data_IF_913205656807
#
_entry.id   IF_913205656807
#
_cell.length_a   1.000
_cell.length_b   1.000
_cell.length_c   1.000
_cell.angle_alpha   90.00
_cell.angle_beta   90.00
_cell.angle_gamma   90.00
#
_symmetry.space_group_name_H-M   'P 1'
#
loop_
_entity.id
_entity.type
_entity.pdbx_description
1 polymer ?
#
# COMPACT_ATOMS: atom_id res chain seq x y z
N UNK A 1 -32.99 4.65 -1.80
CA UNK A 1 -32.44 3.88 -2.92
C UNK A 1 -32.31 2.34 -2.05
N UNK A 2 -30.87 3.06 -2.06
CA UNK A 2 -30.07 1.96 -1.27
C UNK A 2 -30.67 1.33 0.07
N UNK A 3 -31.22 2.41 0.82
CA UNK A 3 -31.88 1.95 2.18
C UNK A 3 -32.98 0.80 1.67
N UNK A 4 -33.68 0.57 1.03
CA UNK A 4 -34.90 0.29 0.62
C UNK A 4 -34.48 -1.11 -0.09
N UNK A 5 -33.17 -1.51 -0.88
CA UNK A 5 -32.76 -2.52 -1.37
C UNK A 5 -31.40 -2.53 -1.31
N UNK A 6 -31.31 -3.28 -0.08
CA UNK A 6 -29.87 -3.64 0.12
C UNK A 6 -28.84 -4.48 -0.58
N UNK A 7 -29.58 -5.49 -0.97
CA UNK A 7 -29.35 -6.32 -2.20
C UNK A 7 -28.79 -6.08 -3.60
N UNK A 8 -28.73 -4.72 -3.60
CA UNK A 8 -28.07 -3.98 -4.29
C UNK A 8 -26.84 -3.83 -4.20
N UNK A 9 -26.19 -3.93 -3.23
CA UNK A 9 -24.53 -3.94 -2.57
C UNK A 9 -24.56 -5.20 -3.06
N UNK A 10 -24.94 -6.25 -2.90
CA UNK A 10 -24.93 -7.35 -2.80
C UNK A 10 -24.47 -8.12 -4.68
N UNK A 11 -25.44 -7.84 -5.44
CA UNK A 11 -25.58 -7.33 -6.92
C UNK A 11 -24.38 -7.07 -7.28
N UNK A 12 -24.25 -5.91 -7.04
CA UNK A 12 -22.46 -5.49 -7.14
C UNK A 12 -21.52 -6.08 -7.21
N UNK A 13 -21.19 -6.58 -6.13
CA UNK A 13 -20.13 -7.08 -5.70
C UNK A 13 -20.28 -8.55 -6.33
N UNK A 14 -21.33 -8.96 -7.09
CA UNK A 14 -21.14 -10.38 -7.60
C UNK A 14 -21.14 -10.30 -9.67
N UNK A 15 -21.83 -9.24 -9.36
CA UNK A 15 -21.07 -8.78 -10.57
C UNK A 15 -20.10 -8.32 -11.31
N UNK A 16 -19.21 -7.79 -10.65
CA UNK A 16 -17.38 -7.50 -10.37
C UNK A 16 -16.62 -8.97 -10.59
N UNK A 17 -17.58 -9.98 -9.87
CA UNK A 17 -16.85 -10.97 -9.80
C UNK A 17 -17.36 -12.32 -10.82
N UNK A 18 -18.60 -12.33 -11.14
CA UNK A 18 -19.09 -13.63 -12.10
C UNK A 18 -18.25 -13.12 -13.89
N UNK A 19 -18.75 -11.96 -14.25
CA UNK A 19 -18.10 -12.03 -15.66
C UNK A 19 -16.78 -12.07 -15.45
N UNK A 20 -15.78 -11.49 -14.24
CA UNK A 20 -14.09 -11.61 -14.66
C UNK A 20 -13.58 -13.75 -14.31
N UNK A 21 -14.14 -14.17 -13.40
CA UNK A 21 -13.76 -15.87 -13.73
C UNK A 21 -13.26 -16.50 -14.79
N UNK A 22 -14.27 -16.53 -15.47
CA UNK A 22 -13.71 -17.49 -17.25
C UNK A 22 -12.58 -16.61 -17.67
N UNK A 23 -12.45 -15.26 -17.78
CA UNK A 23 -11.55 -14.56 -18.14
C UNK A 23 -10.62 -14.28 -17.80
N UNK A 24 -10.44 -14.23 -16.44
CA UNK A 24 -8.94 -13.89 -15.92
C UNK A 24 -7.89 -14.97 -16.20
N UNK A 25 -7.74 -15.83 -16.47
CA UNK A 25 -6.81 -16.52 -17.06
C UNK A 25 -6.34 -15.91 -18.45
N UNK A 26 -6.97 -15.74 -19.26
CA UNK A 26 -6.79 -15.12 -20.32
C UNK A 26 -6.55 -13.30 -20.88
N UNK A 27 -6.71 -12.70 -19.47
CA UNK A 27 -5.88 -12.05 -19.16
C UNK A 27 -4.54 -10.92 -19.70
N UNK A 28 -4.16 -10.55 -20.89
CA UNK A 28 -3.06 -10.25 -21.42
C UNK A 28 -2.34 -9.25 -20.04
N UNK A 29 -0.78 -9.08 -20.49
CA UNK A 29 -0.11 -8.01 -19.53
C UNK A 29 -1.04 -6.49 -19.43
N UNK A 30 -0.83 -5.75 -18.46
CA UNK A 30 -1.43 -4.65 -18.19
C UNK A 30 -3.24 -4.44 -18.79
N UNK A 31 -3.80 -5.98 -17.57
CA UNK A 31 -4.99 -6.14 -17.77
C UNK A 31 -5.96 -6.21 -19.27
N UNK A 32 -5.37 -6.22 -20.16
CA UNK A 32 -5.72 -5.88 -21.62
C UNK A 32 -7.27 -5.53 -21.83
N UNK A 33 -7.06 -4.48 -20.94
CA UNK A 33 -8.74 -3.12 -21.07
C UNK A 33 -9.60 -3.86 -20.68
N UNK A 34 -9.96 -4.58 -19.47
CA UNK A 34 -10.60 -5.40 -18.84
C UNK A 34 -10.31 -5.02 -17.08
N UNK A 35 -8.98 -4.93 -17.11
CA UNK A 35 -8.56 -4.58 -15.78
C UNK A 35 -8.24 -3.05 -15.72
N UNK A 36 -7.77 -2.78 -14.15
CA UNK A 36 -7.47 -1.35 -14.10
C UNK A 36 -6.18 -1.28 -14.43
N UNK A 37 -5.80 -0.14 -14.66
CA UNK A 37 -3.99 -0.04 -14.84
C UNK A 37 -3.78 0.71 -13.56
N UNK A 38 -2.60 0.40 -12.68
CA UNK A 38 -1.92 1.36 -11.88
C UNK A 38 -0.85 2.36 -12.02
N UNK A 39 -0.98 3.57 -11.88
CA UNK A 39 -0.47 4.35 -11.92
C UNK A 39 -0.35 5.63 -10.32
N UNK A 40 1.07 5.41 -10.50
CA UNK A 40 1.56 5.63 -9.59
C UNK A 40 1.33 7.39 -9.21
N UNK A 41 1.44 8.08 -8.10
CA UNK A 41 1.62 9.67 -8.13
C UNK A 41 3.42 10.21 -8.09
N UNK A 42 3.12 10.91 -9.59
CA UNK A 42 5.17 11.48 -9.66
C UNK A 42 5.51 11.56 -8.57
N UNK A 43 6.68 11.26 -7.85
CA UNK A 43 7.80 11.30 -6.87
C UNK A 43 9.00 11.48 -7.52
N UNK A 44 9.18 12.24 -7.93
CA UNK A 44 11.23 12.10 -8.34
C UNK A 44 11.40 11.38 -7.41
N UNK A 45 12.13 10.68 -8.13
CA UNK A 45 13.50 9.47 -7.63
C UNK A 45 14.51 10.81 -8.01
N UNK A 46 15.07 11.32 -7.35
CA UNK A 46 16.53 12.28 -6.98
C UNK A 46 17.47 11.83 -8.08
N UNK A 47 17.44 10.41 -8.82
CA UNK A 47 18.41 10.16 -9.95
C UNK A 47 17.40 9.64 -10.85
N UNK A 48 17.19 10.57 -12.07
CA UNK A 48 17.35 10.33 -13.66
C UNK A 48 16.88 8.94 -13.71
N UNK A 49 15.30 8.67 -13.84
CA UNK A 49 14.57 7.91 -14.37
C UNK A 49 13.61 8.05 -15.12
N UNK A 50 13.45 8.39 -16.11
CA UNK A 50 12.33 9.64 -16.61
C UNK A 50 11.48 8.30 -16.94
N UNK A 51 10.32 7.86 -16.49
CA UNK A 51 9.12 7.46 -16.45
C UNK A 51 8.46 8.03 -17.69
N UNK A 52 7.40 6.65 -18.16
CA UNK A 52 6.87 7.16 -19.63
C UNK A 52 5.45 8.00 -18.96
N UNK A 53 5.29 9.04 -19.80
CA UNK A 53 4.76 10.66 -19.56
C UNK A 53 3.11 9.23 -19.45
N UNK A 54 2.51 8.45 -20.18
CA UNK A 54 1.66 7.82 -19.61
C UNK A 54 1.66 6.90 -18.15
N UNK A 55 2.10 6.87 -17.62
CA UNK A 55 2.29 6.68 -16.24
C UNK A 55 2.66 7.27 -15.09
N UNK A 56 2.08 8.81 -15.39
CA UNK A 56 2.49 9.83 -14.86
C UNK A 56 0.26 10.56 -14.84
N UNK A 57 0.01 10.42 -13.07
CA UNK A 57 -1.18 11.05 -13.20
C UNK A 57 -1.48 12.09 -14.22
N UNK A 58 -0.67 13.58 -13.49
CA UNK A 58 -0.83 14.64 -14.41
C UNK A 58 -0.84 14.68 -16.46
N UNK A 59 -0.13 13.31 -16.79
CA UNK A 59 -0.36 13.56 -17.99
C UNK A 59 -1.67 12.66 -18.78
N UNK A 60 -2.71 12.20 -17.44
CA UNK A 60 -4.16 11.98 -17.58
C UNK A 60 -4.80 12.88 -17.37
N UNK A 61 -4.38 14.14 -16.29
CA UNK A 61 -5.33 15.01 -15.67
C UNK A 61 -5.11 15.88 -16.47
N UNK A 62 -4.50 16.52 -17.28
CA UNK A 62 -4.18 17.64 -18.19
C UNK A 62 -4.43 17.63 -19.72
N UNK A 63 -5.59 16.32 -20.17
CA UNK A 63 -6.72 16.30 -20.56
C UNK A 63 -7.56 16.15 -21.03
N UNK A 64 -7.86 17.29 -19.46
CA UNK A 64 -9.41 16.60 -19.11
C UNK A 64 -9.77 18.21 -18.24
N UNK A 65 -10.76 19.22 -18.57
CA UNK A 65 -10.89 20.55 -17.97
C UNK A 65 -12.06 20.44 -16.81
N UNK A 66 -12.84 19.14 -16.48
CA UNK A 66 -13.51 18.82 -15.68
C UNK A 66 -13.12 17.78 -14.61
N UNK A 67 -13.18 18.31 -13.63
CA UNK A 67 -12.83 16.81 -12.69
C UNK A 67 -13.98 17.19 -11.45
N UNK A 68 -14.68 16.04 -11.02
CA UNK A 68 -15.51 15.70 -10.06
C UNK A 68 -15.24 14.84 -9.11
N UNK A 69 -15.62 14.97 -8.09
CA UNK A 69 -14.75 14.10 -6.90
C UNK A 69 -16.45 13.14 -5.73
N UNK A 70 -16.54 12.19 -5.89
CA UNK A 70 -17.81 11.45 -5.10
C UNK A 70 -17.13 10.27 -4.27
N UNK A 71 -17.99 9.64 -3.41
CA UNK A 71 -17.33 8.58 -2.13
C UNK A 71 -16.82 7.45 -3.53
N UNK A 72 -16.41 6.56 -2.82
CA UNK A 72 -15.96 5.52 -2.96
C UNK A 72 -17.27 4.09 -3.28
N UNK A 73 -17.45 4.07 -4.43
CA UNK A 73 -18.73 3.09 -4.93
C UNK A 73 -17.98 1.62 -3.65
N UNK A 74 -16.89 1.14 -4.49
CA UNK A 74 -16.57 -0.10 -3.33
C UNK A 74 -16.84 -0.30 -2.20
N UNK A 75 -15.85 1.39 -1.29
CA UNK A 75 -16.47 1.12 0.38
C UNK A 75 -17.68 1.35 0.60
N UNK A 76 -18.42 1.96 -0.13
CA UNK A 76 -20.03 2.08 0.41
C UNK A 76 -20.68 1.07 -0.09
N UNK A 77 -20.09 0.42 -0.65
CA UNK A 77 -21.11 -1.29 -0.92
C UNK A 77 -20.70 -2.32 0.16
N UNK A 78 -18.74 -1.81 0.94
CA UNK A 78 -18.80 -3.19 1.22
C UNK A 78 -19.15 -3.06 2.83
N UNK A 79 -19.65 -1.47 3.33
CA UNK A 79 -20.22 -1.01 4.06
C UNK A 79 -21.75 -1.14 3.98
N UNK A 80 -22.53 -1.42 3.62
CA UNK A 80 -23.62 -1.65 3.25
C UNK A 80 -24.32 -3.09 3.30
N UNK A 81 -22.91 -3.73 3.76
CA UNK A 81 -22.81 -5.47 3.70
C UNK A 81 -22.31 -5.77 5.04
N UNK A 82 -21.78 -4.98 5.80
CA UNK A 82 -21.26 -4.83 7.13
C UNK A 82 -19.92 -5.65 7.09
N UNK A 83 -19.42 -5.65 5.88
CA UNK A 83 -17.61 -5.71 5.34
C UNK A 83 -17.27 -5.09 5.08
N UNK A 84 -17.27 -4.05 5.84
CA UNK A 84 -16.60 -2.64 5.41
C UNK A 84 -14.68 -3.01 6.34
N UNK A 85 -14.12 -2.62 6.16
CA UNK A 85 -12.32 -2.87 6.40
C UNK A 85 -11.99 -1.79 7.51
N UNK A 86 -12.76 -0.66 7.97
CA UNK A 86 -12.75 -0.04 9.48
C UNK A 86 -11.72 1.34 8.16
N UNK A 87 -12.03 1.33 6.83
CA UNK A 87 -11.15 2.03 5.97
C UNK A 87 -12.01 3.39 5.93
N UNK A 88 -11.62 4.54 5.11
CA UNK A 88 -12.07 6.09 5.60
C UNK A 88 -13.24 6.09 4.22
N UNK A 89 -14.55 6.04 4.38
CA UNK A 89 -15.83 6.25 3.48
C UNK A 89 -15.84 7.57 2.34
N UNK A 90 -14.63 8.00 2.67
CA UNK A 90 -14.61 9.50 2.06
C UNK A 90 -14.88 8.89 0.35
N UNK A 91 -14.69 10.41 0.14
CA UNK A 91 -14.06 11.04 -1.10
C UNK A 91 -12.89 10.58 -1.85
N UNK A 92 -13.21 9.84 -2.93
CA UNK A 92 -11.71 9.29 -2.81
C UNK A 92 -12.31 8.34 -4.57
N UNK A 93 -13.22 8.73 -5.04
CA UNK A 93 -13.36 8.16 -6.37
C UNK A 93 -13.15 9.81 -7.61
N UNK A 94 -12.44 9.96 -8.33
CA UNK A 94 -12.46 11.03 -9.08
C UNK A 94 -12.92 10.60 -10.78
N UNK A 95 -14.48 11.43 -11.16
CA UNK A 95 -14.55 11.55 -12.39
C UNK A 95 -14.02 12.43 -13.29
N UNK A 96 -13.67 12.08 -14.05
CA UNK A 96 -13.09 13.11 -15.30
C UNK A 96 -13.65 13.66 -16.61
N UNK A 97 -13.64 14.28 -17.62
CA UNK A 97 -14.17 14.98 -18.31
C UNK A 97 -15.91 14.58 -18.50
N UNK A 98 -16.78 13.77 -19.19
CA UNK A 98 -17.90 13.46 -19.36
C UNK A 98 -18.25 12.89 -18.24
N UNK A 99 -17.28 12.22 -17.53
CA UNK A 99 -18.21 11.19 -16.39
C UNK A 99 -17.89 12.33 -15.21
N UNK A 100 -17.21 12.81 -15.05
CA UNK A 100 -17.37 14.34 -13.99
C UNK A 100 -18.74 14.83 -14.04
N UNK A 101 -19.07 15.53 -15.50
CA UNK A 101 -20.29 16.02 -15.53
C UNK A 101 -21.39 15.01 -15.03
N UNK A 102 -21.44 13.41 -15.56
CA UNK A 102 -22.70 12.51 -15.71
C UNK A 102 -22.89 12.50 -13.78
N UNK A 103 -21.59 12.23 -12.75
CA UNK A 103 -21.47 12.29 -12.00
C UNK A 103 -22.06 13.31 -10.71
N UNK A 104 -21.70 14.55 -11.42
CA UNK A 104 -22.97 15.91 -10.60
C UNK A 104 -23.79 16.10 -10.86
N UNK A 105 -24.15 15.74 -12.11
CA UNK A 105 -26.19 16.11 -12.56
C UNK A 105 -27.21 15.16 -12.08
N UNK A 106 -25.99 13.75 -11.52
CA UNK A 106 -27.08 12.77 -11.14
C UNK A 106 -26.78 13.11 -9.38
N UNK A 107 -26.33 14.08 -8.75
CA UNK A 107 -26.23 14.24 -7.61
C UNK A 107 -25.43 13.42 -6.52
N UNK A 108 -24.59 13.06 -7.36
CA UNK A 108 -23.14 11.63 -6.94
C UNK A 108 -22.15 12.50 -6.86
N UNK A 109 -21.90 13.46 -6.86
CA UNK A 109 -20.41 14.00 -6.88
C UNK A 109 -20.51 15.30 -6.79
N UNK A 110 -18.96 16.01 -6.48
CA UNK A 110 -18.90 17.40 -6.76
C UNK A 110 -17.84 17.66 -7.79
N UNK A 111 -18.20 19.33 -8.23
CA UNK A 111 -16.60 19.60 -8.98
C UNK A 111 -15.28 19.74 -8.29
N UNK A 112 -14.13 19.54 -8.15
CA UNK A 112 -13.09 19.96 -7.52
C UNK A 112 -12.16 21.06 -8.61
N UNK A 113 -11.34 21.60 -8.34
CA UNK A 113 -9.80 21.87 -8.85
C UNK A 113 -9.26 20.96 -9.42
N UNK A 114 -7.99 20.92 -10.07
CA UNK A 114 -7.06 20.59 -10.41
C UNK A 114 -5.94 20.22 -9.01
N UNK A 115 -5.76 21.12 -8.33
CA UNK A 115 -4.96 21.49 -7.36
C UNK A 115 -5.62 20.42 -5.87
N UNK A 116 -6.81 20.12 -6.33
CA UNK A 116 -7.70 19.62 -4.85
C UNK A 116 -8.25 18.31 -5.59
N UNK A 117 -7.64 18.18 -6.85
CA UNK A 117 -7.47 16.47 -7.39
C UNK A 117 -6.04 16.17 -6.71
N UNK A 118 -5.41 16.36 -7.03
CA UNK A 118 -3.65 16.17 -6.78
C UNK A 118 -3.43 16.09 -5.16
N UNK A 119 -4.29 17.05 -4.58
CA UNK A 119 -4.46 16.72 -2.62
C UNK A 119 -4.85 15.78 -2.49
N UNK A 120 -5.96 15.27 -2.78
CA UNK A 120 -6.95 14.00 -2.87
C UNK A 120 -5.66 12.64 -3.56
N UNK A 121 -5.08 12.69 -4.40
CA UNK A 121 -4.32 11.49 -4.89
C UNK A 121 -3.24 11.87 -3.49
N UNK A 122 -2.37 12.81 -3.51
CA UNK A 122 -1.56 12.43 -2.21
C UNK A 122 -2.47 12.49 -1.07
N UNK A 123 -3.05 12.10 -0.16
CA UNK A 123 -3.82 11.94 0.65
C UNK A 123 -3.83 10.59 0.38
N UNK A 124 -4.65 9.98 -0.61
CA UNK A 124 -4.54 8.66 -1.38
C UNK A 124 -3.27 7.93 -0.60
N UNK A 125 -2.19 8.55 -1.12
CA UNK A 125 -0.80 7.74 -1.30
C UNK A 125 -0.57 7.59 0.30
N UNK A 126 -0.60 8.75 1.38
CA UNK A 126 -0.58 8.66 2.48
C UNK A 126 -1.32 7.47 3.30
N UNK A 127 -2.49 7.08 3.21
CA UNK A 127 -2.91 6.22 3.44
C UNK A 127 -2.78 4.98 2.76
N UNK A 128 -1.82 4.32 2.11
CA UNK A 128 -1.47 3.20 1.25
C UNK A 128 -2.40 2.86 0.28
N UNK A 129 -2.97 3.63 -0.49
CA UNK A 129 -3.91 3.71 -1.43
C UNK A 129 -3.24 3.14 -2.70
N UNK A 130 -3.86 2.63 -3.28
CA UNK A 130 -3.51 2.31 -5.20
C UNK A 130 -4.07 3.37 -5.71
N UNK A 131 -3.66 3.50 -6.77
CA UNK A 131 -4.67 4.43 -7.88
C UNK A 131 -4.52 3.78 -9.33
N UNK A 132 -5.78 3.80 -9.18
CA UNK A 132 -6.14 2.73 -10.47
C UNK A 132 -6.91 3.68 -11.35
N UNK A 133 -6.49 3.62 -12.61
CA UNK A 133 -7.20 4.30 -14.16
C UNK A 133 -8.26 3.42 -14.49
N UNK A 134 -9.08 3.48 -15.47
CA UNK A 134 -9.68 2.85 -16.18
C UNK A 134 -9.11 2.78 -17.82
N UNK A 135 -9.30 2.00 -18.66
CA UNK A 135 -8.58 2.00 -19.96
C UNK A 135 -9.39 1.27 -20.86
N UNK A 136 -10.96 1.18 -20.76
CA UNK A 136 -12.11 0.47 -21.70
C UNK A 136 -12.57 1.44 -22.67
N UNK A 137 -12.46 2.84 -22.21
CA UNK A 137 -12.61 3.78 -23.41
C UNK A 137 -11.64 3.97 -24.41
N UNK A 138 -10.98 3.72 -24.93
CA UNK A 138 -9.93 3.53 -25.94
C UNK A 138 -8.56 4.41 -26.17
N UNK A 139 -7.36 3.96 -26.98
CA UNK A 139 -6.57 4.54 -26.23
C UNK A 139 -6.33 5.92 -26.25
N UNK A 140 -5.44 6.64 -24.75
CA UNK A 140 -5.28 7.74 -24.70
C UNK A 140 -6.52 8.14 -23.92
N UNK A 141 -7.71 7.50 -23.82
CA UNK A 141 -8.76 8.39 -22.73
C UNK A 141 -9.07 7.36 -21.18
N UNK A 142 -9.29 7.96 -20.23
CA UNK A 142 -10.05 7.56 -19.20
C UNK A 142 -11.20 8.09 -18.79
N UNK A 143 -12.21 7.63 -17.89
CA UNK A 143 -13.22 7.68 -17.37
C UNK A 143 -13.32 8.15 -15.98
N UNK A 144 -12.51 7.83 -15.41
CA UNK A 144 -11.82 8.28 -13.65
C UNK A 144 -10.47 7.38 -13.32
N UNK A 145 -10.35 8.17 -12.30
CA UNK A 145 -9.38 7.86 -10.87
C UNK A 145 -9.54 6.95 -9.43
N UNK A 146 -9.13 6.34 -9.57
CA UNK A 146 -10.02 5.20 -8.13
C UNK A 146 -8.92 5.26 -7.24
N UNK A 147 -8.88 5.59 -6.08
CA UNK A 147 -7.90 6.02 -4.88
C UNK A 147 -8.44 4.46 -4.02
N UNK A 148 -7.74 2.70 -3.98
CA UNK A 148 -8.48 2.14 -3.77
C UNK A 148 -7.10 1.64 -2.51
N UNK A 149 -8.41 1.16 -1.53
CA UNK A 149 -8.01 0.51 -0.71
C UNK A 149 -7.64 -1.09 -0.53
N UNK A 150 -7.08 -1.79 -0.20
CA UNK A 150 -6.59 -2.99 -0.57
C UNK A 150 -7.84 -4.11 -0.21
N UNK A 151 -8.44 -3.59 1.06
CA UNK A 151 -9.48 -4.36 2.11
C UNK A 151 -10.89 -4.53 1.34
N UNK A 152 -11.01 -3.65 0.25
CA UNK A 152 -12.77 -2.95 -0.46
C UNK A 152 -12.94 -3.09 -1.16
N UNK A 153 -11.53 -2.51 -1.86
CA UNK A 153 -11.70 -2.36 -3.48
C UNK A 153 -11.90 -3.76 -4.59
N UNK A 154 -12.71 -3.68 -4.94
CA UNK A 154 -13.68 -4.57 -6.04
C UNK A 154 -12.62 -4.95 -7.10
N UNK A 155 -11.68 -3.94 -8.01
CA UNK A 155 -10.42 -4.33 -9.14
C UNK A 155 -9.46 -4.90 -8.18
N UNK A 156 -8.68 -4.49 -6.94
CA UNK A 156 -7.27 -4.74 -6.26
C UNK A 156 -7.96 -6.64 -6.24
N UNK A 157 -8.98 -6.97 -5.39
CA UNK A 157 -9.71 -7.89 -5.16
C UNK A 157 -9.46 -9.09 -6.20
N UNK A 158 -9.57 -8.61 -7.56
CA UNK A 158 -9.77 -9.70 -8.85
C UNK A 158 -7.93 -10.19 -8.64
N UNK A 159 -7.52 -9.56 -8.69
CA UNK A 159 -5.86 -10.25 -8.66
C UNK A 159 -5.35 -10.86 -7.40
N UNK A 160 -6.08 -10.63 -6.35
CA UNK A 160 -5.67 -11.54 -5.18
C UNK A 160 -6.87 -12.42 -5.03
N UNK A 161 -7.88 -12.73 -5.63
CA UNK A 161 -9.32 -13.46 -5.07
C UNK A 161 -9.10 -14.64 -6.33
N UNK A 162 -8.40 -14.46 -7.42
CA UNK A 162 -8.42 -15.35 -8.31
C UNK A 162 -6.54 -14.96 -8.79
N UNK A 163 -5.68 -14.78 -8.15
CA UNK A 163 -4.06 -14.86 -7.90
C UNK A 163 -3.77 -14.43 -9.39
N UNK A 164 -4.30 -13.73 -9.74
CA UNK A 164 -4.16 -13.37 -11.22
C UNK A 164 -3.37 -11.61 -11.20
N UNK A 165 -2.02 -11.62 -11.12
CA UNK A 165 -1.38 -10.03 -11.04
C UNK A 165 -1.12 -9.95 -12.33
N UNK A 166 -2.15 -9.99 -13.38
CA UNK A 166 -2.02 -9.02 -14.46
C UNK A 166 -3.45 -7.84 -14.67
N UNK A 167 -4.49 -8.13 -13.48
CA UNK A 167 -5.66 -7.52 -13.65
C UNK A 167 -5.12 -5.76 -13.04
N UNK A 168 -4.27 -6.04 -12.21
CA UNK A 168 -3.76 -4.48 -11.57
C UNK A 168 -2.24 -4.49 -11.35
N UNK A 169 -1.77 -4.52 -12.71
CA UNK A 169 -0.33 -4.31 -12.85
C UNK A 169 -0.08 -3.17 -12.91
N UNK A 170 1.18 -2.82 -12.29
CA UNK A 170 2.07 -1.52 -12.91
C UNK A 170 3.02 -1.84 -14.11
N UNK A 171 3.28 -0.84 -14.76
CA UNK A 171 4.70 -1.07 -15.93
C UNK A 171 5.82 -1.27 -14.80
N UNK A 172 5.74 -0.63 -13.72
CA UNK A 172 7.10 -0.96 -12.45
C UNK A 172 6.89 -2.15 -12.01
N UNK A 173 7.86 -2.80 -11.81
CA UNK A 173 8.21 -3.72 -10.43
C UNK A 173 8.80 -3.83 -9.75
N UNK A 174 8.46 -3.80 -8.22
CA UNK A 174 9.70 -3.50 -7.19
C UNK A 174 11.08 -4.76 -7.78
N UNK A 175 11.90 -4.30 -7.22
CA UNK A 175 13.14 -5.30 -7.02
C UNK A 175 13.77 -4.92 -5.84
N UNK A 176 14.82 -6.19 -5.12
CA UNK A 176 14.96 -6.30 -4.12
C UNK A 176 16.55 -6.42 -4.13
N UNK A 177 17.25 -6.09 -4.35
CA UNK A 177 18.74 -5.75 -4.37
C UNK A 177 19.04 -6.61 -2.90
N UNK A 178 19.56 -8.16 -2.98
CA UNK A 178 19.77 -8.48 -1.81
C UNK A 178 20.87 -8.61 -0.37
N UNK A 179 21.99 -7.99 -1.04
CA UNK A 179 23.29 -7.36 -0.62
C UNK A 179 22.74 -5.82 -0.06
N UNK A 180 21.88 -5.51 -0.40
CA UNK A 180 21.57 -3.67 -0.16
C UNK A 180 20.80 -3.73 1.28
N UNK A 181 19.57 -4.97 1.00
CA UNK A 181 18.46 -5.44 1.64
C UNK A 181 18.30 -5.66 2.97
N UNK A 182 18.39 -4.96 3.97
CA UNK A 182 18.44 -5.66 5.91
C UNK A 182 17.51 -6.17 6.30
N UNK A 183 16.65 -6.76 5.44
CA UNK A 183 15.13 -7.27 5.90
C UNK A 183 14.37 -6.61 7.00
N UNK A 184 13.96 -5.28 6.80
CA UNK A 184 13.80 -4.25 7.99
C UNK A 184 11.87 -4.44 7.94
N UNK A 185 11.56 -5.11 6.59
CA UNK A 185 9.99 -5.64 6.66
C UNK A 185 9.23 -4.34 6.42
N UNK A 186 9.76 -2.77 6.79
CA UNK A 186 8.58 -2.15 5.78
C UNK A 186 8.28 -2.62 4.35
N UNK A 187 8.72 -2.64 3.38
CA UNK A 187 7.95 -2.83 1.76
C UNK A 187 6.86 -4.12 2.30
N UNK A 188 6.88 -5.14 3.05
CA UNK A 188 6.17 -5.87 3.44
C UNK A 188 4.71 -5.60 3.92
N UNK A 189 4.81 -4.67 4.58
CA UNK A 189 3.81 -3.82 5.41
C UNK A 189 3.06 -3.04 4.36
N UNK A 190 3.38 -2.63 3.95
CA UNK A 190 2.29 -1.58 2.95
C UNK A 190 2.17 -2.37 1.58
N UNK A 191 3.07 -3.50 1.40
CA UNK A 191 2.57 -4.60 0.42
C UNK A 191 1.11 -4.29 -0.04
N UNK A 192 0.21 -3.92 -1.14
CA UNK A 192 -1.48 -3.94 -1.31
C UNK A 192 -1.74 -5.42 -1.17
N UNK A 193 -1.19 -5.90 -2.19
CA UNK A 193 -1.35 -7.50 -2.67
C UNK A 193 -0.60 -8.47 -2.07
N UNK A 194 0.30 -7.72 -0.87
CA UNK A 194 1.47 -8.97 -0.32
C UNK A 194 2.16 -9.60 -1.49
N UNK A 195 2.18 -9.05 -2.56
CA UNK A 195 3.17 -9.64 -3.07
C UNK A 195 4.52 -9.77 -2.77
N UNK A 196 4.93 -9.37 -1.49
CA UNK A 196 6.14 -9.12 -0.82
C UNK A 196 5.81 -9.58 0.53
N UNK A 197 6.96 -11.11 0.70
CA UNK A 197 7.18 -11.79 1.94
C UNK A 197 8.33 -11.83 2.98
N UNK A 198 8.57 -11.47 3.75
CA UNK A 198 9.49 -11.46 4.83
C UNK A 198 9.98 -12.99 4.97
N UNK A 199 11.13 -13.03 5.03
CA UNK A 199 11.89 -14.12 5.41
C UNK A 199 13.18 -14.25 6.00
N UNK A 200 13.59 -15.56 6.48
CA UNK A 200 15.42 -15.05 7.03
C UNK A 200 16.33 -14.81 5.99
N UNK A 201 17.09 -13.87 6.41
CA UNK A 201 18.45 -13.23 5.87
C UNK A 201 19.46 -14.04 6.74
N UNK A 202 19.34 -14.73 7.51
CA UNK A 202 20.28 -15.48 7.82
C UNK A 202 20.96 -16.50 7.48
N UNK A 203 22.39 -16.52 7.66
CA UNK A 203 23.11 -17.63 6.78
C UNK A 203 22.74 -19.13 7.31
N UNK A 204 22.00 -19.81 7.15
CA UNK A 204 22.12 -21.29 7.53
C UNK A 204 23.59 -22.89 7.07
N UNK A 205 23.47 -23.06 8.05
CA UNK A 205 24.66 -24.38 7.65
C UNK A 205 24.38 -25.09 6.66
N UNK A 206 23.15 -24.90 5.76
CA UNK A 206 22.74 -25.89 4.97
C UNK A 206 22.49 -24.47 3.39
N UNK A 207 22.91 -23.59 3.88
CA UNK A 207 22.93 -22.33 2.62
C UNK A 207 21.82 -21.84 2.41
N UNK A 208 21.39 -21.16 1.73
CA UNK A 208 20.35 -19.69 1.40
C UNK A 208 18.74 -20.39 1.25
N UNK A 209 17.93 -20.48 2.23
CA UNK A 209 16.57 -21.07 1.98
C UNK A 209 15.74 -20.06 0.61
N UNK A 210 15.80 -21.26 0.17
CA UNK A 210 14.31 -21.33 -1.27
C UNK A 210 13.07 -20.39 -0.35
N UNK A 211 12.46 -19.95 -1.13
CA UNK A 211 11.25 -19.27 -0.95
C UNK A 211 10.30 -19.80 -1.50
N UNK A 212 9.23 -20.57 -1.72
CA UNK A 212 8.00 -21.02 -2.90
C UNK A 212 7.75 -19.33 -3.58
N UNK A 213 7.63 -19.73 -5.53
CA UNK A 213 7.07 -19.14 -6.18
C UNK A 213 5.57 -19.20 -6.12
N UNK A 214 4.86 -17.97 -6.20
CA UNK A 214 3.71 -18.50 -6.85
C UNK A 214 3.27 -18.46 -8.06
N UNK A 215 2.44 -19.97 -8.47
CA UNK A 215 2.21 -20.28 -10.06
C UNK A 215 1.40 -19.17 -10.61
N UNK A 216 1.85 -19.31 -11.88
CA UNK A 216 0.80 -18.11 -12.59
C UNK A 216 -0.38 -18.65 -13.54
N UNK A 217 -1.08 -18.13 -13.87
CA UNK A 217 -2.37 -18.54 -14.83
C UNK A 217 -1.73 -18.98 -16.45
N UNK A 218 -0.45 -18.37 -16.63
CA UNK A 218 -0.04 -18.61 -18.20
C UNK A 218 0.76 -19.68 -18.25
N UNK A 219 1.28 -20.53 -16.92
CA UNK A 219 2.48 -21.43 -16.91
C UNK A 219 1.17 -22.67 -16.39
N UNK A 220 0.14 -23.17 -16.16
CA UNK A 220 -0.85 -23.98 -15.96
C UNK A 220 -2.19 -23.57 -15.85
N UNK A 221 -2.76 -24.69 -16.00
CA UNK A 221 -4.31 -24.58 -16.04
C UNK A 221 -4.94 -24.10 -14.96
N UNK A 222 -5.98 -23.09 -14.57
CA UNK A 222 -6.46 -22.34 -13.71
C UNK A 222 -7.93 -22.34 -13.78
N UNK A 223 -8.07 -22.94 -12.31
CA UNK A 223 -9.36 -23.44 -11.74
C UNK A 223 -9.62 -22.50 -10.66
N UNK A 224 -10.54 -23.21 -9.70
CA UNK A 224 -11.20 -22.09 -8.69
C UNK A 224 -10.16 -23.12 -7.65
N UNK A 225 -9.78 -24.17 -7.88
CA UNK A 225 -8.56 -24.60 -6.88
C UNK A 225 -7.18 -23.73 -6.49
N UNK A 226 -6.84 -22.58 -7.88
CA UNK A 226 -6.08 -21.43 -7.62
C UNK A 226 -5.95 -20.36 -7.02
N UNK A 227 -7.59 -19.71 -6.54
CA UNK A 227 -8.54 -19.22 -5.87
C UNK A 227 -8.15 -19.17 -4.55
N UNK A 228 -7.99 -17.66 -4.07
CA UNK A 228 -7.85 -17.35 -2.66
C UNK A 228 -9.92 -16.52 -2.16
N UNK A 229 -10.55 -17.44 -1.74
CA UNK A 229 -11.56 -16.70 -1.13
C UNK A 229 -11.51 -16.11 -0.18
N UNK A 230 -10.27 -16.48 0.73
CA UNK A 230 -10.46 -15.72 2.31
C UNK A 230 -8.94 -14.48 1.80
N UNK A 231 -8.82 -14.18 0.73
CA UNK A 231 -7.54 -13.58 0.28
C UNK A 231 -7.81 -12.30 0.97
N UNK A 232 -8.72 -11.71 2.14
CA UNK A 232 -8.78 -10.41 2.44
C UNK A 232 -8.16 -10.37 4.36
N UNK A 233 -8.12 -11.81 4.22
CA UNK A 233 -7.59 -12.10 5.39
C UNK A 233 -5.94 -12.89 5.29
N UNK A 234 -5.36 -13.60 3.99
CA UNK A 234 -3.94 -14.19 4.12
C UNK A 234 -3.33 -13.66 2.79
N UNK A 235 -4.07 -12.35 2.09
CA UNK A 235 -2.87 -12.00 0.85
C UNK A 235 -2.20 -11.19 1.51
N UNK A 236 -2.36 -10.52 2.98
CA UNK A 236 -1.47 -9.65 3.73
C UNK A 236 -0.86 -10.29 4.40
N UNK A 237 -0.47 -11.70 4.49
CA UNK A 237 0.42 -12.38 5.29
C UNK A 237 2.12 -12.13 5.02
N UNK A 238 2.90 -11.05 5.74
CA UNK A 238 3.47 -10.54 5.49
C UNK A 238 5.14 -11.30 6.07
N UNK A 239 4.92 -12.82 5.89
CA UNK A 239 5.83 -13.06 7.06
C UNK A 239 5.86 -15.02 6.15
N UNK A 240 6.85 -15.95 5.72
CA UNK A 240 7.14 -16.71 6.01
C UNK A 240 6.89 -17.26 6.99
N UNK A 241 6.43 -19.07 7.55
CA UNK A 241 6.83 -19.69 8.38
C UNK A 241 8.01 -19.53 9.34
N UNK A 242 9.17 -19.30 8.55
CA UNK A 242 10.28 -19.16 8.73
C UNK A 242 10.79 -18.14 9.46
N UNK A 243 10.03 -17.32 9.44
CA UNK A 243 9.81 -15.74 10.34
C UNK A 243 10.62 -14.71 9.83
N UNK A 244 10.82 -13.85 10.65
CA UNK A 244 11.82 -12.60 10.86
C UNK A 244 12.59 -12.51 11.38
N UNK A 245 13.51 -11.54 11.52
CA UNK A 245 14.74 -11.03 13.29
C UNK A 245 14.03 -11.03 14.02
N UNK A 246 14.67 -11.31 14.71
CA UNK A 246 14.04 -11.66 16.76
C UNK A 246 13.99 -10.77 17.11
N UNK A 247 15.08 -9.46 16.95
CA UNK A 247 14.45 -8.02 17.58
C UNK A 247 13.82 -7.34 17.24
N UNK A 248 13.35 -7.69 15.92
CA UNK A 248 12.05 -6.84 15.65
C UNK A 248 10.52 -7.68 16.05
N UNK A 249 10.64 -8.78 16.28
CA UNK A 249 9.59 -9.78 17.10
C UNK A 249 9.49 -9.44 18.53
N UNK A 250 10.78 -9.20 19.26
CA UNK A 250 10.47 -9.41 20.50
C UNK A 250 10.16 -7.68 21.39
N UNK A 251 10.31 -6.79 20.02
CA UNK A 251 9.99 -5.37 19.94
C UNK A 251 8.65 -5.79 20.32
N UNK A 252 7.87 -5.16 21.21
CA UNK A 252 6.18 -4.82 21.48
C UNK A 252 5.75 -3.49 20.43
N UNK A 253 6.72 -3.01 19.65
CA UNK A 253 6.15 -1.71 19.07
C UNK A 253 6.63 -2.33 17.34
N UNK A 254 6.98 -3.93 17.26
CA UNK A 254 7.82 -4.39 16.33
C UNK A 254 8.66 -3.33 14.92
N UNK A 255 9.12 -2.53 16.19
CA UNK A 255 9.73 -1.58 15.12
C UNK A 255 11.05 -2.04 14.28
N UNK A 256 11.42 -1.71 12.93
CA UNK A 256 11.81 -1.91 11.51
C UNK A 256 13.54 -1.65 12.42
N UNK A 257 14.16 -2.13 13.38
CA UNK A 257 15.20 -2.41 13.76
C UNK A 257 16.52 -2.15 13.09
N UNK A 258 16.47 -3.35 12.09
CA UNK A 258 17.26 -3.38 11.11
C UNK A 258 17.64 -2.53 10.25
N UNK A 259 16.11 -1.57 9.89
CA UNK A 259 16.02 -0.72 8.79
C UNK A 259 16.89 0.50 9.81
N UNK A 260 15.99 0.94 10.82
CA UNK A 260 17.14 1.97 11.67
C UNK A 260 18.60 1.97 11.84
N UNK A 261 19.05 0.51 12.46
CA UNK A 261 20.12 0.61 12.79
C UNK A 261 21.16 1.05 11.69
N UNK A 262 20.57 -0.04 10.10
CA UNK A 262 21.47 0.71 9.05
C UNK A 262 21.45 1.74 8.76
N UNK A 263 20.04 2.73 8.46
CA UNK A 263 20.03 4.26 8.46
C UNK A 263 22.00 5.00 8.89
N UNK A 264 21.08 4.49 10.61
CA UNK A 264 22.32 5.09 11.47
C UNK A 264 23.66 4.90 11.36
N UNK A 265 23.74 3.78 10.76
CA UNK A 265 25.28 3.58 10.40
C UNK A 265 25.91 4.24 9.37
N UNK A 266 25.00 4.87 8.44
CA UNK A 266 24.87 5.41 6.86
C UNK A 266 24.87 7.37 6.99
N UNK A 267 25.06 7.57 8.89
CA UNK A 267 24.89 8.78 9.47
C UNK A 267 23.73 9.69 9.21
N UNK A 268 22.52 8.69 8.87
CA UNK A 268 21.11 8.90 7.71
C UNK A 268 20.09 8.97 9.27
N UNK A 269 20.26 9.86 10.21
CA UNK A 269 20.01 9.88 11.50
C UNK A 269 18.24 10.52 11.76
N UNK A 270 17.62 11.42 10.50
CA UNK A 270 16.75 12.15 10.32
C UNK A 270 15.46 11.10 10.02
N UNK A 271 16.14 10.27 8.49
CA UNK A 271 15.59 9.11 8.20
C UNK A 271 15.26 7.76 8.98
N UNK A 272 15.95 7.56 9.89
CA UNK A 272 15.98 6.38 11.07
C UNK A 272 15.02 7.01 11.75
N UNK A 273 14.71 8.30 12.45
CA UNK A 273 13.95 8.77 13.39
C UNK A 273 12.43 8.86 12.68
N UNK A 274 12.31 8.87 11.44
CA UNK A 274 10.98 9.15 10.82
C UNK A 274 10.41 7.53 10.77
N UNK A 275 11.42 6.67 10.56
CA UNK A 275 11.24 5.38 10.36
C UNK A 275 10.64 4.48 11.63
N UNK A 276 11.43 5.26 12.50
CA UNK A 276 10.77 4.98 13.82
C UNK A 276 9.47 5.42 14.03
N UNK A 277 9.44 6.75 13.87
CA UNK A 277 8.12 7.60 14.32
C UNK A 277 6.92 6.75 13.45
N UNK A 278 7.09 5.88 12.65
CA UNK A 278 6.09 5.38 12.04
C UNK A 278 5.17 4.53 12.41
N UNK A 279 5.81 3.71 13.51
CA UNK A 279 5.26 2.68 14.82
C UNK A 279 5.05 3.08 16.23
N UNK A 280 6.49 3.97 16.58
CA UNK A 280 6.13 4.58 17.79
C UNK A 280 6.59 5.92 18.07
N UNK A 281 4.63 6.46 18.64
CA UNK A 281 4.97 8.59 18.58
C UNK A 281 5.87 8.48 19.61
N UNK A 282 6.11 8.31 20.59
CA UNK A 282 7.11 8.17 21.42
C UNK A 282 8.87 8.22 21.69
N UNK A 283 9.38 7.76 20.71
CA UNK A 283 10.75 7.54 20.87
C UNK A 283 11.76 8.01 21.62
N UNK A 284 12.15 9.07 22.14
CA UNK A 284 12.72 9.46 22.96
C UNK A 284 11.97 8.43 24.54
N UNK A 285 11.54 8.93 24.96
CA UNK A 285 10.50 8.00 25.83
C UNK A 285 10.91 6.71 25.92
N UNK A 286 10.70 6.06 24.71
CA UNK A 286 11.48 4.97 24.88
C UNK A 286 12.75 4.37 24.73
N UNK A 287 13.52 5.53 24.71
CA UNK A 287 14.84 5.43 24.44
C UNK A 287 15.41 5.53 25.99
N UNK A 288 14.53 6.09 26.84
CA UNK A 288 15.17 6.15 28.57
C UNK A 288 14.44 5.05 29.36
N UNK A 289 13.21 4.37 29.30
CA UNK A 289 12.82 3.59 29.76
C UNK A 289 12.88 2.32 28.82
N UNK A 290 12.98 1.92 27.81
CA UNK A 290 12.99 0.83 27.01
C UNK A 290 13.95 -0.21 28.06
N UNK A 291 12.86 -1.84 27.86
CA UNK A 291 13.60 -3.25 28.42
C UNK A 291 14.22 -3.67 27.85
N UNK A 292 14.57 -3.70 26.86
CA UNK A 292 15.72 -3.82 25.80
C UNK A 292 15.18 -5.79 24.73
N UNK A 293 14.34 -5.91 25.35
CA UNK A 293 13.90 -7.22 24.74
C UNK A 293 14.43 -7.36 23.36
N UNK A 294 14.61 -6.47 22.75
CA UNK A 294 15.25 -6.65 21.27
C UNK A 294 16.62 -6.87 21.06
N UNK A 295 17.26 -6.55 22.20
CA UNK A 295 18.83 -6.94 22.26
C UNK A 295 19.02 -8.65 23.26
N UNK A 296 17.92 -8.84 23.85
CA UNK A 296 18.36 -10.54 24.65
C UNK A 296 17.79 -10.91 23.34
N UNK A 297 16.78 -10.67 22.87
CA UNK A 297 15.94 -12.05 21.37
C UNK A 297 17.67 -11.55 20.22
N UNK A 298 18.87 -10.97 20.40
CA UNK A 298 19.95 -10.81 19.34
C UNK A 298 20.50 -11.94 18.90
N UNK A 299 20.87 -12.13 17.70
CA UNK A 299 21.22 -13.28 17.52
C UNK A 299 22.42 -12.77 17.48
N UNK A 300 23.39 -12.01 17.41
CA UNK A 300 24.61 -11.54 17.43
C UNK A 300 25.35 -11.91 19.33
N UNK A 301 24.36 -12.02 19.79
CA UNK A 301 24.40 -12.01 21.30
C UNK A 301 24.89 -13.58 21.76
N UNK A 302 24.74 -14.67 20.47
CA UNK A 302 24.79 -15.95 20.52
C UNK A 302 27.04 -15.92 20.03
N UNK A 303 26.93 -15.02 19.49
CA UNK A 303 28.69 -14.81 19.30
C UNK A 303 29.57 -14.10 20.06
N UNK A 304 29.24 -13.14 20.17
CA UNK A 304 29.80 -12.18 21.17
C UNK A 304 28.88 -11.53 22.28
N UNK A 305 28.15 -10.09 22.03
CA UNK A 305 27.32 -9.65 22.67
C UNK A 305 26.38 -8.71 21.65
N UNK A 306 25.41 -8.26 22.22
CA UNK A 306 24.25 -8.60 21.33
C UNK A 306 24.35 -5.90 20.88
N UNK A 307 24.28 -6.35 19.83
CA UNK A 307 23.84 -5.11 18.91
C UNK A 307 22.86 -4.24 20.80
N UNK A 308 24.09 -2.98 20.74
CA UNK A 308 23.25 -1.67 21.21
C UNK A 308 22.64 -1.29 20.87
N UNK A 309 20.95 -1.92 20.55
CA UNK A 309 19.78 -1.35 19.86
C UNK A 309 19.52 0.12 20.06
N UNK A 310 18.92 -0.03 21.50
CA UNK A 310 18.03 0.89 22.41
C UNK A 310 19.23 2.12 22.64
N UNK A 311 20.83 2.05 23.04
CA UNK A 311 21.28 2.65 22.78
C UNK A 311 21.53 3.79 21.22
N UNK A 312 21.48 3.12 20.54
CA UNK A 312 21.80 3.77 18.80
C UNK A 312 20.17 3.96 18.88
N UNK A 313 19.17 3.71 19.12
CA UNK A 313 17.42 4.32 19.06
C UNK A 313 17.86 5.90 19.84
N UNK A 314 18.46 5.76 21.14
CA UNK A 314 18.15 6.63 22.24
C UNK A 314 18.85 7.79 21.38
N UNK A 315 20.27 7.51 20.90
CA UNK A 315 20.77 8.87 20.27
C UNK A 315 19.76 9.01 18.92
N UNK A 316 19.51 8.52 18.36
CA UNK A 316 18.76 8.66 17.30
C UNK A 316 17.32 10.31 17.74
N UNK A 317 16.66 9.27 18.74
CA UNK A 317 15.36 9.42 19.40
C UNK A 317 15.88 11.40 19.80
N UNK A 318 17.33 11.24 20.48
CA UNK A 318 17.35 12.56 21.26
C UNK A 318 17.22 13.82 20.27
N UNK A 319 17.30 13.64 18.49
CA UNK A 319 17.47 14.53 17.83
C UNK A 319 15.94 15.33 17.92
N UNK A 320 15.08 14.38 18.35
CA UNK A 320 13.44 14.88 18.67
C UNK A 320 13.34 15.93 19.81
N UNK A 321 14.02 16.18 20.33
CA UNK A 321 14.16 17.07 21.75
C UNK A 321 14.84 17.69 21.42
N UNK A 322 15.31 18.22 20.53
CA UNK A 322 15.17 19.26 19.92
C UNK A 322 14.76 20.48 19.22
N UNK A 323 13.97 21.27 19.26
CA UNK A 323 12.93 22.33 18.84
C UNK A 323 12.87 22.50 17.42
N UNK A 324 14.51 22.51 16.40
CA UNK A 324 15.01 22.63 15.19
C UNK A 324 14.79 21.86 14.47
N UNK A 325 15.30 20.50 15.50
CA UNK A 325 15.52 19.50 14.17
C UNK A 325 14.45 18.45 14.34
N UNK A 326 13.26 18.64 14.97
CA UNK A 326 12.32 17.62 15.43
C UNK A 326 11.16 17.15 14.19
N UNK A 327 11.31 16.10 14.10
CA UNK A 327 10.23 15.72 12.79
C UNK A 327 8.95 15.65 13.67
N UNK A 328 7.91 15.66 13.35
CA UNK A 328 6.53 16.23 13.84
C UNK A 328 6.04 15.23 12.60
N UNK A 329 5.53 13.63 13.13
CA UNK A 329 4.80 13.39 11.34
C UNK A 329 3.22 14.25 11.20
N UNK A 330 2.65 14.34 10.16
CA UNK A 330 1.36 15.03 9.49
C UNK A 330 0.57 14.17 10.23
N UNK A 331 -0.15 15.03 11.20
CA UNK A 331 -1.64 14.93 11.80
C UNK A 331 -2.94 14.99 10.58
N UNK A 332 -2.78 14.57 10.07
CA UNK A 332 -4.34 14.80 9.18
C UNK A 332 -5.48 13.74 9.91
N UNK A 333 -6.75 14.21 9.85
CA UNK A 333 -7.75 13.79 9.39
C UNK A 333 -8.06 13.18 8.61
N UNK A 334 -9.31 12.17 9.10
CA UNK A 334 -9.99 11.31 7.49
C UNK A 334 -10.42 12.35 6.23
N UNK A 335 -11.05 13.25 6.60
CA UNK A 335 -11.60 14.65 5.46
C UNK A 335 -10.46 15.20 5.17
N UNK A 336 -8.74 15.02 5.47
CA UNK A 336 -8.07 16.01 4.71
C UNK A 336 -7.71 17.38 5.54
N UNK A 337 -8.31 17.68 7.18
CA UNK A 337 -8.24 18.48 7.36
C UNK A 337 -6.97 18.45 8.73
N UNK A 338 -6.29 19.12 9.65
CA UNK A 338 -5.32 18.62 10.68
C UNK A 338 -6.05 18.51 11.69
N UNK A 339 -5.67 17.88 13.09
CA UNK A 339 -6.06 17.68 14.48
C UNK A 339 -5.40 18.58 15.07
N UNK A 340 -4.43 19.25 14.77
CA UNK A 340 -3.57 20.64 15.38
C UNK A 340 -4.79 21.78 15.04
N UNK A 341 -5.54 21.68 13.31
CA UNK A 341 -6.60 22.65 13.44
C UNK A 341 -7.80 22.88 14.61
N UNK A 342 -8.10 23.75 15.39
CA UNK A 342 -8.78 23.56 16.88
C UNK A 342 -8.80 25.20 17.04
#
# INVERSE_FOLDING_TARGET
>A
LTEAHPNLATFFNLMTQMPLEPVTPMVPLGGGGIGMHVIPVEKAIEHVNQSVSVEHLSHWLDKYDKYAISQCTCRRQQEMRGEGSGEINGEFCIGVGDMAEYQVDRGRAHYVSYDEVLEILKRGERHGFVHQITNIDGEGKIVGICNCAPGVCNALRTSQLYNTPNLSRSAYRAHVEKEKCVACGKCVEVCPVGAAKLGQKLCTSLGAIKYPTTLLPDETEWGEDHWNPDYRETSKINCYDTGTAPCKTACPAHLAVQGYVKMASEGRFMDALKLIKQDNPFPAVCGAICNRRCEDACTRGKVDQPIAIDEIKKYIAAQELNAETRFVPLCEKDDGGMWSDK
#
